data_IF_961318911190
#
_entry.id   IF_961318911190
#
_cell.length_a   1.000
_cell.length_b   1.000
_cell.length_c   1.000
_cell.angle_alpha   90.00
_cell.angle_beta   90.00
_cell.angle_gamma   90.00
#
_symmetry.space_group_name_H-M   'P 1'
#
loop_
_entity.id
_entity.type
_entity.pdbx_description
1 polymer ?
#
# COMPACT_ATOMS: atom_id res chain seq x y z
N UNK A 1 -27.06 -14.72 9.97
CA UNK A 1 -26.07 -14.20 11.23
C UNK A 1 -26.73 -12.92 12.38
N UNK A 2 -26.48 -14.01 13.67
CA UNK A 2 -26.87 -12.99 14.80
C UNK A 2 -26.18 -12.04 15.03
N UNK A 3 -26.81 -10.91 15.72
CA UNK A 3 -26.02 -9.89 15.97
C UNK A 3 -25.14 -10.15 16.86
N UNK A 4 -24.83 -11.46 17.62
CA UNK A 4 -24.11 -11.40 18.82
C UNK A 4 -22.55 -12.32 17.58
N UNK A 5 -22.93 -12.51 16.74
CA UNK A 5 -21.48 -13.33 16.04
C UNK A 5 -20.96 -12.01 15.19
N UNK A 6 -21.71 -11.14 14.95
CA UNK A 6 -20.87 -9.70 14.27
C UNK A 6 -20.30 -9.00 15.34
N UNK A 7 -20.82 -8.97 16.67
CA UNK A 7 -19.81 -8.60 17.82
C UNK A 7 -18.12 -9.34 18.13
N UNK A 8 -18.80 -10.65 17.74
CA UNK A 8 -17.74 -11.05 18.41
C UNK A 8 -16.40 -11.27 17.15
N UNK A 9 -16.95 -11.28 15.82
CA UNK A 9 -15.70 -11.16 14.80
C UNK A 9 -15.35 -9.64 15.21
N UNK A 10 -16.56 -8.44 15.49
CA UNK A 10 -15.55 -7.23 15.94
C UNK A 10 -15.04 -7.30 17.01
N UNK A 11 -14.77 -8.16 17.96
CA UNK A 11 -13.78 -7.93 18.97
C UNK A 11 -12.23 -9.06 18.67
N UNK A 12 -12.33 -9.73 17.79
CA UNK A 12 -11.54 -10.53 16.96
C UNK A 12 -10.59 -9.46 16.54
N UNK A 13 -11.44 -8.45 15.66
CA UNK A 13 -10.49 -7.35 14.61
C UNK A 13 -9.85 -6.60 15.96
N UNK A 14 -10.83 -6.30 17.13
CA UNK A 14 -10.29 -5.28 17.82
C UNK A 14 -8.71 -5.60 18.27
N UNK A 15 -8.94 -7.21 18.91
CA UNK A 15 -7.62 -7.43 19.62
C UNK A 15 -6.28 -7.86 18.52
N UNK A 16 -6.79 -8.22 17.37
CA UNK A 16 -5.19 -8.04 15.94
C UNK A 16 -4.98 -6.69 16.10
N UNK A 17 -5.87 -5.47 15.86
CA UNK A 17 -5.55 -3.88 15.81
C UNK A 17 -4.76 -3.82 17.14
N UNK A 18 -4.75 -4.39 18.44
CA UNK A 18 -3.79 -3.96 19.33
C UNK A 18 -2.11 -4.46 18.86
N UNK A 19 -2.30 -5.72 18.12
CA UNK A 19 -1.05 -6.11 18.34
C UNK A 19 -0.14 -5.15 16.79
N UNK A 20 -1.19 -5.03 16.01
CA UNK A 20 -0.54 -4.45 14.94
C UNK A 20 -0.24 -2.81 15.38
N UNK A 21 -0.56 -1.95 16.65
CA UNK A 21 -0.20 -0.96 16.95
C UNK A 21 1.11 -0.95 18.09
N UNK A 22 1.69 -1.84 18.20
CA UNK A 22 2.87 -2.28 18.82
C UNK A 22 3.93 -2.37 17.96
N UNK A 23 3.68 -2.97 16.97
CA UNK A 23 4.97 -3.06 15.80
C UNK A 23 4.86 -1.84 15.08
N UNK A 24 4.18 -1.04 14.50
CA UNK A 24 4.22 0.04 13.79
C UNK A 24 4.50 1.59 14.38
N UNK A 25 4.18 1.58 15.95
CA UNK A 25 4.67 2.82 16.33
C UNK A 25 6.16 3.53 16.67
N UNK A 26 7.40 2.88 16.12
CA UNK A 26 8.15 2.77 16.05
C UNK A 26 8.79 3.49 14.94
N UNK A 27 8.49 3.34 13.25
CA UNK A 27 8.25 3.73 12.74
C UNK A 27 7.45 4.65 11.76
N UNK A 28 8.47 5.89 11.37
CA UNK A 28 7.85 6.88 10.41
C UNK A 28 7.44 6.39 9.21
N UNK A 29 6.54 6.04 8.63
CA UNK A 29 6.38 5.91 7.43
C UNK A 29 5.90 7.24 7.02
N UNK A 30 6.38 7.03 5.50
CA UNK A 30 6.80 8.50 5.13
C UNK A 30 5.82 8.83 3.36
N UNK A 31 4.67 8.14 3.63
CA UNK A 31 3.58 8.17 2.86
C UNK A 31 2.71 7.75 3.32
N UNK A 32 1.16 8.27 2.59
CA UNK A 32 -0.16 7.50 2.74
C UNK A 32 -0.66 6.80 1.31
N UNK A 33 -1.20 6.08 1.70
CA UNK A 33 -1.70 5.05 0.41
C UNK A 33 -3.11 4.88 1.13
N UNK A 34 -4.09 4.94 0.41
CA UNK A 34 -5.51 4.23 0.60
C UNK A 34 -6.20 3.47 -0.70
N UNK A 35 -6.67 2.05 -0.50
CA UNK A 35 -7.69 2.14 -1.58
C UNK A 35 -8.80 1.97 -0.75
N UNK A 36 -9.73 1.56 -1.68
CA UNK A 36 -10.83 0.92 -1.86
C UNK A 36 -11.47 0.36 -2.87
N UNK A 37 -12.63 -0.41 -2.92
CA UNK A 37 -13.12 -1.34 -3.78
C UNK A 37 -14.85 -1.68 -3.63
N UNK A 38 -15.42 -1.45 -4.82
CA UNK A 38 -16.75 -2.44 -4.65
C UNK A 38 -16.57 -3.54 -5.84
N UNK A 39 -17.80 -4.18 -6.26
CA UNK A 39 -17.52 -5.02 -7.14
C UNK A 39 -16.93 -5.39 -8.39
N UNK A 40 -16.96 -3.40 -9.06
CA UNK A 40 -16.67 -2.77 -10.00
C UNK A 40 -15.38 -2.33 -10.31
N UNK A 41 -14.83 -1.69 -9.47
CA UNK A 41 -13.66 -1.06 -9.58
C UNK A 41 -13.08 -1.25 -8.00
N UNK A 42 -11.76 -0.87 -8.31
CA UNK A 42 -10.85 -0.73 -6.88
C UNK A 42 -9.98 0.21 -7.51
N UNK A 43 -9.71 1.50 -6.44
CA UNK A 43 -8.97 2.32 -6.82
C UNK A 43 -8.33 2.29 -5.70
N UNK A 44 -6.90 3.26 -6.08
CA UNK A 44 -5.32 2.93 -5.30
C UNK A 44 -5.36 4.97 -5.42
N UNK A 45 -4.82 5.39 -4.25
CA UNK A 45 -4.55 6.84 -4.38
C UNK A 45 -3.18 7.07 -3.36
N UNK A 46 -2.14 7.72 -3.28
CA UNK A 46 -1.39 7.82 -2.64
C UNK A 46 -0.80 9.61 -2.86
N UNK A 47 -0.27 9.86 -1.80
CA UNK A 47 0.59 11.74 -1.84
C UNK A 47 2.03 11.10 -2.91
N UNK A 48 2.01 12.42 -2.88
CA UNK A 48 3.35 12.65 -4.28
C UNK A 48 4.47 12.74 -3.27
N UNK A 49 4.54 13.23 -2.02
CA UNK A 49 5.71 13.59 -1.26
C UNK A 49 6.63 12.90 -0.69
N UNK A 50 7.89 12.75 -1.07
CA UNK A 50 9.13 12.77 -0.45
C UNK A 50 9.88 13.31 0.17
N UNK A 51 10.21 12.72 1.53
CA UNK A 51 11.13 13.20 2.56
C UNK A 51 12.68 12.41 2.58
N UNK A 52 13.49 13.11 2.18
CA UNK A 52 14.76 12.76 2.40
C UNK A 52 15.09 12.77 3.80
N UNK A 53 15.31 11.50 4.37
CA UNK A 53 15.33 11.61 6.51
C UNK A 53 17.00 12.28 6.85
N UNK A 54 17.74 12.51 5.19
CA UNK A 54 18.88 12.99 5.88
C UNK A 54 19.39 13.99 5.43
N UNK A 55 18.37 15.01 5.05
CA UNK A 55 18.92 16.40 4.25
C UNK A 55 17.59 17.08 4.66
N UNK A 56 16.59 16.56 5.29
CA UNK A 56 15.53 17.03 4.89
C UNK A 56 14.39 17.85 3.85
N UNK A 57 15.25 17.73 2.88
CA UNK A 57 14.61 17.96 1.41
C UNK A 57 13.40 17.49 0.71
N UNK A 58 12.34 18.20 0.59
CA UNK A 58 11.49 17.88 0.07
C UNK A 58 11.02 17.53 -1.30
N UNK A 59 11.04 16.56 -1.88
CA UNK A 59 10.45 16.28 -3.18
C UNK A 59 9.12 15.41 -3.65
N UNK A 60 9.06 15.64 -4.70
CA UNK A 60 7.69 14.98 -5.35
C UNK A 60 7.95 13.91 -6.45
N UNK A 61 7.13 12.99 -5.75
CA UNK A 61 7.02 11.39 -7.14
C UNK A 61 6.37 11.06 -6.98
N UNK A 62 6.40 9.78 -8.27
CA UNK A 62 4.91 9.46 -8.40
C UNK A 62 5.35 8.06 -7.18
N UNK A 63 4.05 7.34 -6.18
CA UNK A 63 4.49 6.72 -5.42
C UNK A 63 3.37 5.72 -6.05
N UNK A 64 2.51 5.88 -7.30
CA UNK A 64 1.70 4.47 -7.64
C UNK A 64 2.09 4.48 -8.95
N UNK A 65 2.74 3.06 -9.26
CA UNK A 65 2.79 2.60 -10.88
C UNK A 65 1.81 1.83 -11.19
N UNK A 66 1.95 1.45 -12.33
CA UNK A 66 0.79 0.44 -12.78
C UNK A 66 0.85 0.31 -14.52
N UNK A 67 0.81 -0.44 -14.90
CA UNK A 67 0.58 -1.17 -16.55
C UNK A 67 -1.02 -1.37 -16.61
N UNK A 68 -1.27 -2.47 -17.59
CA UNK A 68 -2.90 -2.53 -18.41
C UNK A 68 -3.83 -3.41 -16.89
N UNK A 69 -2.90 -3.96 -15.86
CA UNK A 69 -3.47 -5.05 -15.30
C UNK A 69 -3.19 -5.10 -13.58
N UNK A 70 -1.88 -4.32 -13.34
CA UNK A 70 -1.21 -4.41 -12.13
C UNK A 70 -0.94 -2.92 -11.41
N UNK A 71 -1.50 -2.40 -10.27
CA UNK A 71 -1.54 -1.17 -9.62
C UNK A 71 -0.17 -1.60 -8.64
N UNK A 72 0.74 -1.01 -8.36
CA UNK A 72 2.25 -1.09 -7.48
C UNK A 72 1.72 0.58 -6.49
N UNK A 73 1.43 0.24 -5.27
CA UNK A 73 1.81 1.38 -4.48
C UNK A 73 2.94 1.38 -3.68
N UNK A 74 4.00 2.07 -3.61
CA UNK A 74 5.48 2.21 -2.80
C UNK A 74 4.99 2.79 -1.72
N UNK A 75 5.45 2.85 -0.34
CA UNK A 75 5.54 3.13 0.95
C UNK A 75 7.19 3.10 1.26
N UNK A 76 7.65 3.91 2.25
CA UNK A 76 8.69 3.47 2.61
C UNK A 76 10.34 4.49 2.18
N UNK A 77 11.10 4.05 1.85
CA UNK A 77 12.48 4.18 1.06
C UNK A 77 12.14 3.82 -0.17
N UNK A 78 11.69 4.79 -0.98
CA UNK A 78 12.04 4.75 -2.59
C UNK A 78 13.16 5.09 -2.96
N UNK A 79 13.83 5.75 -2.72
CA UNK A 79 15.58 5.96 -2.98
C UNK A 79 16.28 5.27 -2.07
N UNK A 80 17.52 5.02 -2.82
CA UNK A 80 18.42 3.93 -1.49
C UNK A 80 20.18 4.96 -2.33
N UNK A 81 20.25 6.08 -1.62
CA UNK A 81 21.39 6.29 -1.35
C UNK A 81 23.11 5.57 -1.46
N UNK A 82 23.87 5.40 -2.57
CA UNK A 82 24.72 4.09 -2.86
C UNK A 82 26.41 5.13 -2.46
N UNK A 83 27.59 4.90 -2.64
CA UNK A 83 28.68 5.39 -2.73
C UNK A 83 28.67 5.59 -4.38
N UNK A 84 27.68 4.87 -4.86
CA UNK A 84 28.07 4.95 -6.74
C UNK A 84 26.79 5.54 -7.44
N UNK A 85 25.87 6.37 -6.53
CA UNK A 85 24.78 7.15 -6.93
C UNK A 85 23.65 6.75 -6.22
N UNK A 86 22.32 7.06 -6.59
CA UNK A 86 21.16 7.07 -6.18
C UNK A 86 20.63 5.83 -7.25
N UNK A 87 20.05 5.17 -6.25
CA UNK A 87 19.33 3.93 -7.18
C UNK A 87 17.54 4.47 -6.46
N UNK A 88 17.05 4.28 -7.43
CA UNK A 88 15.33 4.75 -7.82
C UNK A 88 14.46 3.31 -7.80
N UNK A 89 14.11 2.69 -6.93
CA UNK A 89 13.15 1.96 -7.10
C UNK A 89 12.36 2.04 -7.71
N UNK A 90 11.63 3.31 -7.34
CA UNK A 90 10.28 3.88 -8.33
C UNK A 90 10.49 3.97 -9.72
N UNK A 91 11.90 3.42 -10.26
CA UNK A 91 12.18 3.23 -12.13
C UNK A 91 12.27 2.04 -12.10
N UNK A 92 13.15 1.26 -10.80
CA UNK A 92 13.75 -0.17 -11.38
C UNK A 92 11.93 -1.24 -11.41
N UNK A 93 10.99 -0.35 -10.31
CA UNK A 93 10.15 -1.44 -10.57
C UNK A 93 9.06 -0.95 -11.88
N UNK A 94 8.98 0.53 -12.11
CA UNK A 94 8.38 0.79 -13.53
C UNK A 94 8.76 0.11 -14.76
N UNK A 95 10.25 -0.46 -14.65
CA UNK A 95 10.76 -1.52 -15.84
C UNK A 95 10.49 -2.33 -15.85
N UNK A 96 10.23 -2.85 -14.09
CA UNK A 96 9.64 -4.47 -14.45
C UNK A 96 8.00 -4.97 -14.89
N UNK A 97 7.22 -3.82 -14.67
CA UNK A 97 6.10 -3.86 -14.67
C UNK A 97 6.22 -3.82 -16.46
N UNK A 98 6.69 -2.78 -17.00
CA UNK A 98 6.53 -2.44 -18.49
C UNK A 98 6.69 -3.75 -19.44
N UNK A 99 7.64 -4.99 -18.57
CA UNK A 99 8.10 -6.18 -19.90
C UNK A 99 7.02 -7.41 -18.89
N UNK A 100 6.63 -7.22 -17.97
CA UNK A 100 5.87 -8.07 -16.99
C UNK A 100 4.11 -8.17 -16.81
N UNK A 101 3.69 -8.78 -17.16
CA UNK A 101 2.05 -8.60 -16.69
C UNK A 101 1.45 -9.51 -15.48
N UNK A 102 2.00 -10.43 -15.18
CA UNK A 102 1.63 -11.33 -14.97
C UNK A 102 2.52 -10.97 -13.12
N UNK A 103 1.39 -10.72 -11.79
CA UNK A 103 0.94 -9.93 -11.15
C UNK A 103 2.62 -11.32 -9.92
N UNK A 104 2.44 -12.47 -9.93
CA UNK A 104 3.06 -13.40 -9.35
C UNK A 104 4.60 -13.49 -9.57
N UNK A 105 5.45 -13.20 -10.99
CA UNK A 105 6.31 -12.70 -11.80
C UNK A 105 7.01 -11.56 -11.55
N UNK A 106 5.88 -10.63 -11.38
CA UNK A 106 5.88 -8.78 -11.06
C UNK A 106 6.88 -8.96 -9.88
N UNK A 107 6.45 -9.36 -8.87
CA UNK A 107 6.33 -9.98 -7.60
C UNK A 107 7.98 -10.32 -7.11
N UNK A 108 8.00 -11.63 -7.64
CA UNK A 108 9.36 -12.26 -7.68
C UNK A 108 10.41 -11.47 -8.32
N UNK A 109 10.38 -10.76 -9.65
CA UNK A 109 11.22 -9.85 -10.04
C UNK A 109 11.62 -8.64 -8.84
N UNK A 110 10.60 -7.76 -8.47
CA UNK A 110 10.98 -7.22 -7.25
C UNK A 110 11.52 -7.39 -6.61
N UNK A 111 11.22 -8.86 -5.72
CA UNK A 111 12.04 -9.16 -4.59
C UNK A 111 13.59 -9.14 -5.17
N UNK A 112 13.82 -10.53 -6.18
CA UNK A 112 14.99 -10.66 -6.82
C UNK A 112 15.77 -9.55 -6.86
N UNK A 113 15.59 -8.08 -7.32
CA UNK A 113 16.03 -7.15 -7.81
C UNK A 113 16.14 -6.38 -6.71
N UNK A 114 15.55 -5.73 -5.71
CA UNK A 114 15.56 -4.92 -4.72
C UNK A 114 16.15 -4.68 -3.32
N UNK A 115 16.00 -6.78 -3.13
CA UNK A 115 16.55 -7.21 -1.85
C UNK A 115 17.76 -6.81 -1.89
N UNK A 116 18.60 -7.47 -3.20
CA UNK A 116 19.78 -7.63 -3.33
C UNK A 116 20.24 -5.95 -3.36
N UNK A 117 20.00 -5.16 -3.26
CA UNK A 117 20.37 -3.85 -3.03
C UNK A 117 20.46 -3.49 -1.47
N UNK A 118 19.31 -3.36 -0.74
CA UNK A 118 19.42 -4.12 0.34
C UNK A 118 20.14 -4.70 1.21
N UNK A 119 20.23 -5.81 0.84
CA UNK A 119 21.47 -6.74 1.26
C UNK A 119 22.76 -6.30 0.99
N UNK A 120 23.27 -5.62 0.49
CA UNK A 120 24.79 -5.18 -0.37
C UNK A 120 24.51 -3.47 0.73
N UNK A 121 23.72 -3.38 1.09
CA UNK A 121 23.54 -1.65 1.73
C UNK A 121 22.96 -1.82 2.74
N UNK A 122 23.04 -2.67 3.83
CA UNK A 122 22.24 -2.46 5.11
C UNK A 122 21.62 -1.40 5.82
N UNK A 123 20.82 -1.36 5.51
CA UNK A 123 20.14 -0.09 6.26
C UNK A 123 18.35 -0.14 6.85
N UNK A 124 18.51 0.12 8.22
CA UNK A 124 17.40 0.07 8.86
C UNK A 124 16.20 0.52 8.23
N UNK A 125 16.68 1.39 7.16
CA UNK A 125 14.87 1.70 6.53
C UNK A 125 14.57 0.07 5.54
N UNK A 126 13.16 0.58 4.70
CA UNK A 126 12.52 -0.67 4.32
C UNK A 126 11.93 0.05 3.60
N UNK A 127 11.45 -0.63 2.28
CA UNK A 127 10.53 -0.51 0.91
C UNK A 127 8.93 -1.53 1.14
N UNK A 128 8.03 -0.72 1.45
CA UNK A 128 6.87 -1.21 1.37
C UNK A 128 6.47 -1.16 0.12
N UNK A 129 5.72 -2.59 -0.43
CA UNK A 129 5.50 -2.64 -1.91
C UNK A 129 4.06 -3.52 -1.79
N UNK A 130 2.89 -2.61 -1.96
CA UNK A 130 1.16 -3.02 -2.39
C UNK A 130 1.33 -3.46 -3.35
N UNK A 131 0.49 -4.41 -3.90
CA UNK A 131 0.39 -4.96 -5.42
C UNK A 131 -1.00 -5.25 -5.41
N UNK A 132 -1.35 -4.88 -6.27
CA UNK A 132 -2.96 -4.81 -6.23
C UNK A 132 -3.33 -5.63 -7.94
N UNK A 133 -4.15 -6.40 -8.27
CA UNK A 133 -4.67 -6.91 -9.44
C UNK A 133 -6.29 -7.80 -9.46
N UNK A 134 -6.27 -7.81 -10.60
CA UNK A 134 -7.50 -8.82 -10.90
C UNK A 134 -7.06 -9.99 -11.52
N UNK A 135 -8.45 -11.01 -10.68
CA UNK A 135 -8.09 -12.34 -11.24
C UNK A 135 -9.75 -13.06 -10.86
N UNK A 136 -10.08 -14.27 -11.61
CA UNK A 136 -11.46 -14.66 -11.68
C UNK A 136 -12.29 -13.54 -10.65
N UNK A 137 -12.78 -12.24 -11.88
CA UNK A 137 -13.75 -11.77 -11.09
C UNK A 137 -13.56 -11.15 -9.81
N UNK A 138 -12.31 -11.18 -8.96
CA UNK A 138 -11.98 -10.80 -7.99
C UNK A 138 -10.55 -9.82 -7.60
N UNK A 139 -10.77 -8.88 -6.94
CA UNK A 139 -9.65 -7.86 -6.60
C UNK A 139 -8.68 -8.55 -5.90
N UNK A 140 -7.65 -8.59 -5.63
CA UNK A 140 -6.76 -9.40 -4.83
C UNK A 140 -5.57 -8.40 -4.58
N UNK A 141 -4.56 -8.19 -3.60
CA UNK A 141 -4.08 -7.41 -3.00
C UNK A 141 -2.62 -8.56 -2.13
N UNK A 142 -1.51 -7.75 -2.12
CA UNK A 142 -0.39 -8.41 -2.13
C UNK A 142 0.44 -7.12 -1.20
N UNK A 143 0.94 -7.37 -0.16
CA UNK A 143 1.79 -6.17 -0.03
C UNK A 143 2.96 -7.51 0.82
N UNK A 144 4.22 -6.53 0.81
CA UNK A 144 5.63 -7.12 1.46
C UNK A 144 6.57 -5.80 1.82
N UNK A 145 7.49 -6.58 2.71
CA UNK A 145 8.39 -5.47 2.52
C UNK A 145 9.96 -5.71 2.41
N UNK A 146 10.33 -4.93 2.26
CA UNK A 146 11.85 -5.43 1.46
C UNK A 146 12.99 -4.17 2.03
N UNK A 147 14.13 -5.00 2.78
CA UNK A 147 14.49 -4.58 3.93
C UNK A 147 16.20 -5.04 4.05
N UNK A 148 16.36 -6.42 3.03
CA UNK A 148 17.50 -7.37 3.15
C UNK A 148 16.82 -8.61 3.39
N UNK A 149 15.63 -8.59 4.03
CA UNK A 149 15.13 -9.83 4.86
C UNK A 149 13.56 -10.12 4.67
N UNK A 150 13.50 -10.47 2.95
CA UNK A 150 11.76 -10.31 2.75
C UNK A 150 10.71 -10.91 3.65
N UNK A 151 10.08 -9.98 3.86
CA UNK A 151 9.02 -10.16 4.89
C UNK A 151 7.37 -10.21 4.11
N UNK A 152 6.61 -11.31 3.68
CA UNK A 152 5.38 -10.96 3.68
C UNK A 152 4.38 -10.34 5.17
N UNK A 153 4.10 -9.24 4.52
CA UNK A 153 3.43 -7.71 5.82
C UNK A 153 1.96 -8.25 5.99
N UNK A 154 1.39 -8.75 6.90
CA UNK A 154 0.00 -9.14 7.45
C UNK A 154 -0.30 -7.48 7.34
N UNK A 155 -1.43 -7.31 6.33
CA UNK A 155 -1.91 -5.97 6.48
C UNK A 155 -2.72 -5.69 7.52
N UNK A 156 -2.28 -4.47 8.28
CA UNK A 156 -3.41 -4.63 9.19
C UNK A 156 -3.83 -3.26 9.78
N UNK A 157 -3.42 -2.17 9.31
CA UNK A 157 -3.56 -1.07 9.64
C UNK A 157 -5.00 -0.92 9.72
N UNK A 158 -5.84 -0.67 8.98
CA UNK A 158 -7.03 -0.31 8.93
C UNK A 158 -7.42 -1.06 7.23
N UNK A 159 -7.93 -2.08 7.47
CA UNK A 159 -8.81 -2.59 6.33
C UNK A 159 -9.98 -3.19 6.80
N UNK A 160 -11.01 -3.22 5.77
CA UNK A 160 -12.53 -3.94 6.15
C UNK A 160 -12.25 -4.27 4.80
N UNK A 161 -13.65 -5.46 4.68
CA UNK A 161 -13.82 -6.10 3.76
C UNK A 161 -12.59 -7.53 2.90
N UNK A 162 -11.77 -8.16 3.46
CA UNK A 162 -11.07 -8.46 2.82
C UNK A 162 -11.42 -10.28 3.32
N UNK A 163 -10.79 -11.31 2.75
CA UNK A 163 -10.46 -12.31 3.27
C UNK A 163 -9.59 -13.18 2.95
N UNK A 164 -8.61 -13.41 4.06
CA UNK A 164 -7.17 -13.98 4.58
C UNK A 164 -6.73 -15.64 3.65
N UNK A 165 -8.30 -16.52 3.85
CA UNK A 165 -7.93 -17.85 3.01
C UNK A 165 -7.96 -18.50 2.26
N UNK A 166 -6.66 -17.16 1.24
CA UNK A 166 -5.62 -17.82 0.66
C UNK A 166 -4.09 -18.36 0.84
N UNK A 167 -4.04 -19.46 0.31
CA UNK A 167 -2.74 -20.28 1.34
C UNK A 167 -1.63 -19.57 0.56
N UNK A 168 -1.62 -18.70 -0.15
CA UNK A 168 -0.58 -17.99 -0.28
C UNK A 168 0.11 -16.36 0.23
N UNK A 169 -1.26 -16.21 1.25
CA UNK A 169 -0.77 -14.71 1.83
C UNK A 169 -1.29 -13.48 0.79
N UNK A 170 -2.15 -13.78 -0.23
CA UNK A 170 -3.02 -13.34 -1.51
C UNK A 170 -4.14 -12.68 -0.77
N UNK A 171 -4.91 -11.46 -0.51
CA UNK A 171 -6.34 -11.18 0.29
C UNK A 171 -6.85 -11.04 -1.29
N UNK A 172 -8.06 -11.50 -0.86
CA UNK A 172 -9.24 -11.71 -1.80
C UNK A 172 -9.54 -10.40 -1.14
N UNK A 173 -10.13 -9.24 -1.81
CA UNK A 173 -10.61 -8.03 -1.70
C UNK A 173 -12.36 -8.58 -1.74
N UNK A 174 -13.10 -8.12 -0.97
CA UNK A 174 -14.84 -8.42 -1.03
C UNK A 174 -15.32 -7.23 -1.22
N UNK A 175 -16.67 -7.50 -1.75
CA UNK A 175 -17.45 -6.33 -1.98
C UNK A 175 -17.32 -5.17 -1.72
N UNK A 176 -17.08 -4.71 -0.71
CA UNK A 176 -16.78 -3.35 0.13
C UNK A 176 -15.73 -3.55 0.60
N UNK A 177 -14.51 -3.01 0.27
CA UNK A 177 -13.44 -3.21 0.78
C UNK A 177 -12.73 -1.71 0.68
N UNK A 178 -11.97 -1.58 2.10
CA UNK A 178 -11.18 -0.17 1.87
C UNK A 178 -9.52 -0.89 2.76
N UNK A 179 -8.52 0.11 2.62
CA UNK A 179 -7.22 -0.36 3.12
C UNK A 179 -6.74 1.15 3.79
N UNK A 180 -6.32 1.15 4.24
CA UNK A 180 -5.24 2.52 4.57
C UNK A 180 -3.96 2.55 5.41
N UNK A 181 -2.81 2.91 5.06
CA UNK A 181 -1.70 2.88 5.60
C UNK A 181 -1.01 3.86 5.59
N UNK A 182 0.07 4.17 6.25
CA UNK A 182 0.82 5.09 6.42
C UNK A 182 0.86 6.06 7.34
N UNK A 183 1.25 7.46 6.96
CA UNK A 183 1.24 8.94 8.56
C UNK A 183 -0.50 9.02 8.19
N UNK A 184 -0.94 9.10 9.41
CA UNK A 184 -2.04 9.28 9.93
C UNK A 184 -3.75 8.35 9.05
N UNK A 185 -3.44 7.41 9.19
CA UNK A 185 -4.03 6.15 8.33
C UNK A 185 -5.12 6.21 9.88
N UNK A 186 -6.07 5.69 9.40
CA UNK A 186 -7.15 5.94 10.62
C UNK A 186 -8.84 4.67 10.10
N UNK A 187 -8.92 3.86 11.20
CA UNK A 187 -10.37 3.65 10.93
C UNK A 187 -11.47 4.67 10.40
N UNK A 188 -11.82 4.63 8.66
CA UNK A 188 -12.82 5.77 8.07
C UNK A 188 -14.03 4.68 7.44
N UNK A 189 -14.55 3.53 8.63
CA UNK A 189 -15.69 2.86 7.68
C UNK A 189 -16.82 3.51 7.92
N UNK A 190 -17.23 4.44 8.63
CA UNK A 190 -18.31 4.83 8.23
C UNK A 190 -18.37 6.03 7.02
N UNK A 191 -17.09 6.08 7.01
CA UNK A 191 -16.95 7.45 5.67
C UNK A 191 -16.95 6.62 4.14
N UNK A 192 -16.43 5.56 4.48
CA UNK A 192 -16.19 4.11 3.14
C UNK A 192 -17.55 4.31 3.00
N UNK A 193 -18.28 3.47 4.17
CA UNK A 193 -19.92 3.19 3.57
C UNK A 193 -21.14 4.00 3.31
N UNK A 194 -20.66 4.99 3.37
CA UNK A 194 -21.26 6.34 2.69
C UNK A 194 -20.70 7.19 1.64
N UNK A 195 -19.86 6.66 0.80
CA UNK A 195 -18.88 7.55 -0.71
C UNK A 195 -18.48 6.13 -1.67
N UNK A 196 -18.91 6.64 -2.25
CA UNK A 196 -17.73 5.53 -3.59
C UNK A 196 -16.68 5.67 -3.36
N UNK A 197 -16.36 4.58 -4.19
CA UNK A 197 -14.36 4.20 -3.72
C UNK A 197 -13.86 5.09 -4.42
N UNK A 198 -13.78 5.95 -5.49
CA UNK A 198 -13.04 6.94 -5.87
C UNK A 198 -13.10 8.25 -4.97
N UNK A 199 -14.27 8.21 -4.61
CA UNK A 199 -14.27 9.83 -3.82
C UNK A 199 -13.43 9.57 -2.56
N UNK A 200 -13.78 8.21 -1.70
CA UNK A 200 -13.50 8.29 -0.63
C UNK A 200 -11.74 8.08 -0.58
N UNK A 201 -11.31 7.58 -1.34
CA UNK A 201 -9.88 7.21 -1.16
C UNK A 201 -9.34 7.95 -1.93
N UNK A 202 -9.74 9.15 -2.62
CA UNK A 202 -8.74 10.57 -3.20
C UNK A 202 -9.16 11.42 -1.72
N UNK A 203 -10.35 11.67 -1.14
CA UNK A 203 -10.52 12.53 0.18
C UNK A 203 -10.00 12.11 1.10
N UNK A 204 -9.86 10.57 1.40
CA UNK A 204 -8.56 10.39 2.49
C UNK A 204 -7.43 10.55 2.70
N UNK A 205 -6.47 10.32 1.30
CA UNK A 205 -5.51 10.76 1.30
C UNK A 205 -5.20 12.79 1.04
N UNK A 206 -6.53 13.02 0.70
CA UNK A 206 -6.22 14.74 0.68
C UNK A 206 -6.58 15.33 1.76
N UNK A 207 -6.75 14.53 2.53
CA UNK A 207 -7.56 15.10 4.36
C UNK A 207 -6.01 14.83 4.85
N UNK A 208 -5.57 13.74 4.58
CA UNK A 208 -3.99 13.65 5.09
C UNK A 208 -3.24 14.93 4.85
N UNK A 209 -3.32 15.47 3.66
CA UNK A 209 -2.47 16.34 3.00
C UNK A 209 -2.82 17.45 3.44
N UNK A 210 -3.59 18.02 4.06
CA UNK A 210 -4.11 19.09 4.70
C UNK A 210 -4.21 19.07 6.22
N UNK A 211 -3.67 17.57 7.06
CA UNK A 211 -3.52 18.07 8.10
C UNK A 211 -1.74 18.54 8.59
N UNK A 212 -1.73 19.71 9.09
CA UNK A 212 -0.45 20.00 9.54
C UNK A 212 0.17 19.59 10.04
N UNK A 213 -0.52 17.98 11.33
CA UNK A 213 0.05 17.60 12.23
C UNK A 213 1.48 16.25 11.78
N UNK A 214 1.25 16.13 10.15
CA UNK A 214 1.62 14.89 9.28
C UNK A 214 2.59 16.03 8.50
N UNK A 215 3.84 15.77 8.97
CA UNK A 215 4.87 15.85 8.16
C UNK A 215 5.63 15.39 7.43
N UNK A 216 5.44 14.15 6.70
CA UNK A 216 5.63 13.32 5.50
C UNK A 216 5.04 12.70 4.53
N UNK A 217 2.99 13.22 4.86
CA UNK A 217 2.46 12.95 3.79
C UNK A 217 2.01 14.91 3.01
N UNK A 218 1.89 14.82 1.61
CA UNK A 218 2.09 16.15 1.13
C UNK A 218 1.76 16.22 -0.11
N UNK A 219 1.97 16.81 -0.99
CA UNK A 219 1.87 17.32 -3.08
C UNK A 219 0.65 17.23 -3.20
N UNK A 220 0.28 16.44 -4.46
CA UNK A 220 -0.47 15.91 -5.12
C UNK A 220 -1.23 14.34 -4.87
N UNK A 221 -2.46 13.97 -5.19
CA UNK A 221 -3.13 13.11 -4.82
C UNK A 221 -2.58 12.21 -6.61
N UNK A 222 -2.22 11.17 -6.23
CA UNK A 222 -2.14 10.67 -7.19
C UNK A 222 -2.95 9.19 -7.38
N UNK A 223 -3.92 8.88 -8.80
CA UNK A 223 -4.79 8.15 -8.55
C UNK A 223 -5.01 7.68 -9.19
N UNK A 224 -5.08 5.63 -9.66
CA UNK A 224 -5.39 4.38 -10.38
C UNK A 224 -6.43 3.61 -9.74
N UNK A 225 -7.09 3.40 -11.35
CA UNK A 225 -8.50 2.81 -11.07
C UNK A 225 -8.56 1.14 -12.00
N UNK A 226 -8.44 -0.13 -11.11
CA UNK A 226 -8.60 -0.99 -12.17
C UNK A 226 -9.82 -1.66 -11.89
N UNK A 227 -10.26 -1.68 -13.35
CA UNK A 227 -12.13 -2.33 -13.26
C UNK A 227 -11.86 -3.76 -14.29
N UNK A 228 -12.43 -4.25 -14.62
CA UNK A 228 -13.28 -5.63 -15.13
C UNK A 228 -12.57 -5.51 -16.58
N UNK A 229 -12.20 -4.83 -16.85
CA UNK A 229 -11.39 -4.08 -18.61
C UNK A 229 -9.46 -4.14 -18.46
N UNK A 230 -9.45 -3.69 -16.92
CA UNK A 230 -8.25 -2.94 -16.77
C UNK A 230 -7.82 -1.91 -16.50
N UNK A 231 -6.73 -1.51 -16.52
CA UNK A 231 -6.65 -0.03 -15.89
C UNK A 231 -6.62 1.33 -16.93
#
# INVERSE_FOLDING_TARGET
MTYSSQLLEMRKVEQILDWSQLIFRKEKTMTRVTSAANDEILVVSADSLLTNNITNNKTYKKKILHNKKIIIALLGQIELITSNGIIEFDKVIENIIKQEINPYLVENQIIQTVEKYFSKYYNKNFLQVCLFWRENQHFLLRAFQLNGDYKIMPFLNYAFGYDYKTKDNVIKVMNHYYFDTGEGAGNHLLGFLNTNPLDFSIQTVRNAINNTDFQTVGGDVFTVTLDKHGI
#
